data_IF_851844935628
#
_entry.id   IF_851844935628
#
_cell.length_a   1.000
_cell.length_b   1.000
_cell.length_c   1.000
_cell.angle_alpha   90.00
_cell.angle_beta   90.00
_cell.angle_gamma   90.00
#
_symmetry.space_group_name_H-M   'P 1'
#
loop_
_entity.id
_entity.type
_entity.pdbx_description
1 polymer ?
#
# COMPACT_ATOMS: atom_id res chain seq x y z
N UNK A 1 7.55 10.64 -18.64
CA UNK A 1 6.45 10.00 -17.54
C UNK A 1 7.17 8.30 -16.96
N UNK A 2 7.88 8.00 -17.63
CA UNK A 2 8.93 6.85 -18.20
C UNK A 2 9.36 6.27 -15.93
N UNK A 3 9.69 7.20 -15.45
CA UNK A 3 10.12 6.95 -13.99
C UNK A 3 9.38 6.07 -13.31
N UNK A 4 8.07 6.41 -13.32
CA UNK A 4 7.45 6.47 -12.46
C UNK A 4 6.88 4.55 -12.29
N UNK A 5 6.89 4.48 -13.74
CA UNK A 5 6.86 3.26 -14.27
C UNK A 5 7.43 2.34 -13.93
N UNK A 6 8.86 2.17 -14.46
CA UNK A 6 9.97 1.74 -13.71
C UNK A 6 10.10 1.43 -12.13
N UNK A 7 9.90 2.17 -11.37
CA UNK A 7 9.34 2.22 -9.84
C UNK A 7 8.81 0.98 -9.27
N UNK A 8 7.50 1.32 -9.84
CA UNK A 8 6.38 0.30 -9.21
C UNK A 8 6.64 -0.86 -10.09
N UNK A 9 7.40 -1.06 -11.15
CA UNK A 9 8.03 -2.19 -11.58
C UNK A 9 8.83 -2.88 -10.83
N UNK A 10 9.97 -2.14 -10.97
CA UNK A 10 10.79 -2.61 -9.48
C UNK A 10 10.40 -3.17 -8.40
N UNK A 11 9.79 -2.07 -7.85
CA UNK A 11 8.99 -2.66 -6.51
C UNK A 11 8.00 -4.08 -6.55
N UNK A 12 7.14 -3.51 -7.78
CA UNK A 12 6.42 -5.22 -7.93
C UNK A 12 7.00 -6.69 -7.48
N UNK A 13 8.16 -6.45 -8.47
CA UNK A 13 9.37 -7.17 -8.59
C UNK A 13 9.97 -7.57 -7.31
N UNK A 14 9.64 -6.80 -6.34
CA UNK A 14 10.65 -6.76 -4.71
C UNK A 14 10.01 -7.95 -3.89
N UNK A 15 8.65 -7.24 -4.08
CA UNK A 15 7.45 -7.75 -3.43
C UNK A 15 7.28 -9.59 -3.64
N UNK A 16 7.19 -9.47 -4.96
CA UNK A 16 6.95 -11.02 -5.76
C UNK A 16 7.78 -12.20 -5.09
N UNK A 17 9.57 -11.41 -5.05
CA UNK A 17 10.68 -12.07 -4.52
C UNK A 17 10.70 -12.21 -2.58
N UNK A 18 10.25 -11.14 -2.32
CA UNK A 18 9.64 -11.31 -0.77
C UNK A 18 8.65 -12.46 -0.28
N UNK A 19 7.97 -12.39 -1.81
CA UNK A 19 6.90 -13.40 -1.16
C UNK A 19 7.12 -14.91 -1.55
N UNK A 20 8.28 -14.59 -2.23
CA UNK A 20 8.51 -16.24 -3.14
C UNK A 20 9.67 -16.83 -2.06
N UNK A 21 10.79 -15.82 -1.25
CA UNK A 21 11.56 -16.62 0.04
C UNK A 21 10.47 -16.67 0.89
N UNK A 22 9.82 -16.09 1.57
CA UNK A 22 8.93 -16.06 2.29
C UNK A 22 8.23 -18.30 2.39
N UNK A 23 7.32 -17.51 1.03
CA UNK A 23 7.27 -19.24 0.84
C UNK A 23 7.86 -20.61 0.37
N UNK A 24 9.48 -20.00 0.35
CA UNK A 24 10.13 -20.97 0.07
C UNK A 24 10.67 -22.16 1.25
N UNK A 25 10.89 -23.65 0.60
CA UNK A 25 10.80 -24.51 1.59
C UNK A 25 12.26 -24.45 2.27
N UNK A 26 12.49 -24.34 3.56
CA UNK A 26 14.16 -24.54 4.00
C UNK A 26 14.03 -24.12 5.83
N UNK A 27 15.51 -24.59 6.33
CA UNK A 27 15.85 -23.98 7.63
C UNK A 27 15.46 -22.39 8.12
N UNK A 28 15.24 -21.79 8.95
CA UNK A 28 15.28 -20.69 9.45
C UNK A 28 13.94 -20.03 9.27
N UNK A 29 13.86 -18.64 10.04
CA UNK A 29 12.54 -18.12 10.07
C UNK A 29 11.56 -17.26 8.78
N UNK A 30 10.82 -17.11 9.02
CA UNK A 30 9.72 -16.17 7.43
C UNK A 30 10.68 -14.87 7.43
N UNK A 31 11.05 -14.21 8.75
CA UNK A 31 11.72 -12.99 8.70
C UNK A 31 13.20 -13.17 8.11
N UNK A 32 13.99 -14.06 8.75
CA UNK A 32 15.34 -14.43 8.20
C UNK A 32 15.28 -14.52 6.66
N UNK A 33 14.44 -15.34 5.65
CA UNK A 33 14.18 -15.19 4.64
C UNK A 33 14.10 -14.26 3.37
N UNK A 34 13.11 -13.79 4.29
CA UNK A 34 12.81 -12.01 3.57
C UNK A 34 13.53 -11.33 4.11
N UNK A 35 14.04 -11.31 5.00
CA UNK A 35 15.46 -10.26 5.43
C UNK A 35 16.90 -10.52 3.90
N UNK A 36 17.14 -11.61 3.79
CA UNK A 36 18.04 -11.90 2.83
C UNK A 36 18.28 -11.61 1.23
N UNK A 37 16.57 -11.19 1.30
CA UNK A 37 15.92 -10.59 -0.26
C UNK A 37 15.52 -9.41 -0.38
N UNK A 38 15.72 -8.76 0.96
CA UNK A 38 14.93 -7.40 0.91
C UNK A 38 16.32 -6.26 0.99
N UNK A 39 17.71 -6.65 1.55
CA UNK A 39 18.50 -5.52 1.93
C UNK A 39 18.19 -4.88 3.15
N UNK A 40 17.94 -5.97 4.01
CA UNK A 40 17.20 -5.81 5.06
C UNK A 40 18.21 -5.17 6.37
N UNK A 41 19.82 -5.51 5.80
CA UNK A 41 20.79 -4.49 6.75
C UNK A 41 21.33 -3.29 6.06
N UNK A 42 20.70 -2.42 4.82
CA UNK A 42 20.89 -1.32 4.64
C UNK A 42 19.73 0.01 5.12
N UNK A 43 20.78 0.81 5.02
CA UNK A 43 19.32 2.11 5.43
C UNK A 43 19.15 2.57 4.37
N UNK A 44 17.60 3.09 4.84
CA UNK A 44 16.67 3.87 4.16
C UNK A 44 16.99 5.27 4.24
N UNK A 45 17.28 5.92 2.80
CA UNK A 45 17.40 7.77 2.69
C UNK A 45 15.72 8.16 3.19
N UNK A 46 15.51 8.35 3.87
CA UNK A 46 13.82 8.72 4.03
C UNK A 46 13.60 10.47 2.68
N UNK A 47 14.20 11.26 3.13
CA UNK A 47 14.59 12.10 1.76
C UNK A 47 14.12 11.59 0.29
N UNK A 48 14.96 10.25 -0.10
CA UNK A 48 15.04 10.13 -1.55
C UNK A 48 13.81 8.72 -1.26
N UNK A 49 13.30 8.52 -0.59
CA UNK A 49 11.86 7.52 -0.37
C UNK A 49 10.46 8.79 -0.32
N UNK A 50 10.79 9.62 0.33
CA UNK A 50 9.19 10.44 0.49
C UNK A 50 9.60 11.99 0.15
N UNK A 51 10.38 12.23 -0.21
CA UNK A 51 10.75 14.02 -0.67
C UNK A 51 10.12 14.16 -1.70
N UNK A 52 10.46 15.29 -2.27
CA UNK A 52 10.57 16.22 -3.59
C UNK A 52 10.33 15.50 -4.66
N UNK A 53 11.89 14.78 -4.67
CA UNK A 53 12.21 13.62 -5.41
C UNK A 53 12.20 12.40 -5.48
N UNK A 54 11.63 11.74 -5.45
CA UNK A 54 11.54 10.09 -5.01
C UNK A 54 13.00 9.40 -6.17
N UNK A 55 13.70 8.70 -5.34
CA UNK A 55 15.02 8.29 -6.08
C UNK A 55 14.81 6.85 -5.66
N UNK A 56 14.62 5.64 -6.10
CA UNK A 56 14.44 4.12 -5.51
C UNK A 56 15.85 3.74 -6.24
N UNK A 57 16.66 4.29 -6.47
CA UNK A 57 17.86 3.59 -7.23
C UNK A 57 18.75 3.68 -5.57
N UNK A 58 18.23 4.35 -4.81
CA UNK A 58 18.98 4.99 -3.52
C UNK A 58 18.50 3.70 -2.25
N UNK A 59 17.92 3.66 -2.30
CA UNK A 59 16.57 2.87 -1.27
C UNK A 59 16.74 1.67 -1.05
N UNK A 60 17.01 0.80 -0.29
CA UNK A 60 16.94 -0.71 -0.16
C UNK A 60 15.17 -1.28 -0.49
N UNK A 61 15.25 -2.19 -0.76
CA UNK A 61 14.20 -3.35 -0.91
C UNK A 61 13.09 -2.94 0.17
N UNK A 62 13.54 -3.05 1.22
CA UNK A 62 12.74 -3.26 1.93
C UNK A 62 11.85 -1.87 2.01
N UNK A 63 11.86 -0.77 2.24
CA UNK A 63 11.90 0.56 2.26
C UNK A 63 11.00 1.07 1.11
N UNK A 64 11.49 0.63 -0.09
CA UNK A 64 10.58 0.37 -1.19
C UNK A 64 9.20 -0.34 -0.90
N UNK A 65 9.59 -1.29 -0.53
CA UNK A 65 8.11 -2.09 0.23
C UNK A 65 7.21 -1.90 1.11
N UNK A 66 7.56 -1.50 1.98
CA UNK A 66 7.08 -0.62 3.05
C UNK A 66 6.18 0.68 2.63
N UNK A 67 7.03 1.45 1.89
CA UNK A 67 6.22 2.86 1.21
C UNK A 67 5.19 2.32 0.54
N UNK A 68 5.47 1.20 -0.29
CA UNK A 68 4.22 0.88 -1.65
C UNK A 68 2.94 0.08 -0.77
N UNK A 69 3.41 -0.17 0.12
CA UNK A 69 2.20 -1.28 1.08
C UNK A 69 1.50 -0.14 2.02
N UNK A 70 2.44 0.82 2.39
CA UNK A 70 1.59 1.68 3.06
C UNK A 70 0.46 2.94 2.42
N UNK A 71 0.50 3.18 0.92
CA UNK A 71 -0.07 3.89 0.00
C UNK A 71 -1.18 2.87 -0.41
N UNK A 72 -0.71 1.63 -0.30
CA UNK A 72 -2.21 0.69 -0.39
C UNK A 72 -3.31 0.34 0.77
N UNK A 73 -2.50 0.79 1.46
CA UNK A 73 -3.22 0.63 2.65
C UNK A 73 -4.38 1.56 3.18
N UNK A 74 -3.40 3.20 2.53
CA UNK A 74 -4.53 4.36 2.87
C UNK A 74 -5.58 4.30 1.97
N UNK A 75 -5.29 3.63 1.01
CA UNK A 75 -6.68 3.55 -0.25
C UNK A 75 -7.28 2.70 0.44
N UNK A 76 -7.26 1.49 0.67
CA UNK A 76 -8.13 0.33 1.27
C UNK A 76 -8.55 1.01 2.48
N UNK A 77 -8.04 1.87 3.40
CA UNK A 77 -8.81 2.47 4.47
C UNK A 77 -9.52 3.21 4.00
N UNK A 78 -9.22 4.19 3.23
CA UNK A 78 -10.06 5.53 2.37
C UNK A 78 -11.78 4.53 1.97
N UNK A 79 -11.18 3.17 1.16
CA UNK A 79 -12.82 2.49 0.74
C UNK A 79 -13.34 2.21 1.57
N UNK A 80 -12.87 1.55 2.88
CA UNK A 80 -13.26 0.65 3.69
C UNK A 80 -14.34 2.04 4.89
N UNK A 81 -13.45 3.20 4.74
CA UNK A 81 -14.18 4.02 5.57
C UNK A 81 -15.54 4.66 4.70
N UNK A 82 -15.65 4.38 3.51
CA UNK A 82 -16.96 4.85 3.07
C UNK A 82 -17.90 3.91 2.74
N UNK A 83 -17.64 2.83 2.68
CA UNK A 83 -18.55 1.63 2.85
C UNK A 83 -18.95 1.43 4.31
N UNK A 84 -17.90 1.63 5.42
CA UNK A 84 -18.65 1.96 7.00
C UNK A 84 -19.63 3.17 7.29
N UNK A 85 -19.53 4.31 6.45
CA UNK A 85 -20.01 5.54 6.24
C UNK A 85 -21.75 5.36 5.52
N UNK A 86 -21.54 4.69 4.57
CA UNK A 86 -22.47 3.84 3.62
C UNK A 86 -23.15 2.87 4.85
N UNK A 87 -22.87 1.90 5.66
CA UNK A 87 -23.58 1.13 6.19
C UNK A 87 -23.94 1.59 7.53
N UNK A 88 -23.51 3.13 8.08
CA UNK A 88 -23.91 3.56 8.84
C UNK A 88 -25.42 4.45 8.59
N UNK A 89 -24.79 4.63 7.48
CA UNK A 89 -26.12 6.08 6.55
C UNK A 89 -27.54 5.40 6.77
N UNK A 90 -27.24 3.80 6.13
CA UNK A 90 -28.30 3.08 5.60
C UNK A 90 -29.22 2.40 6.75
N UNK A 91 -28.27 2.32 8.48
CA UNK A 91 -29.02 1.91 9.37
C UNK A 91 -29.79 2.55 10.13
N UNK A 92 -29.33 3.69 9.91
CA UNK A 92 -29.68 5.04 10.81
C UNK A 92 -31.13 5.85 10.13
N UNK A 93 -30.74 5.18 8.92
CA UNK A 93 -32.23 5.79 8.39
C UNK A 93 -31.64 7.06 6.94
N UNK A 94 -30.39 7.58 7.35
CA UNK A 94 -30.12 9.18 6.89
C UNK A 94 -30.18 8.74 5.05
N UNK A 95 -29.94 7.49 4.72
CA UNK A 95 -30.36 7.40 2.93
C UNK A 95 -31.51 7.91 2.34
N UNK A 96 -32.68 7.78 2.82
CA UNK A 96 -33.89 7.46 3.14
C UNK A 96 -34.81 8.74 2.86
N UNK A 97 -34.24 9.51 3.61
CA UNK A 97 -34.06 10.83 4.08
C UNK A 97 -33.41 11.76 3.11
N UNK A 98 -32.10 11.07 2.67
CA UNK A 98 -31.49 12.12 1.86
C UNK A 98 -32.28 12.36 0.43
N UNK A 99 -32.44 11.02 -0.34
CA UNK A 99 -33.15 10.42 -1.47
C UNK A 99 -34.81 11.49 -1.46
N UNK A 100 -35.32 11.60 -0.15
CA UNK A 100 -36.84 12.00 -0.42
C UNK A 100 -36.53 14.09 -0.50
N UNK A 101 -35.57 13.87 0.38
CA UNK A 101 -34.94 15.70 -0.09
C UNK A 101 -34.45 16.14 -1.66
N UNK A 102 -33.32 14.99 -2.14
CA UNK A 102 -33.67 15.36 -3.92
C UNK A 102 -34.35 15.05 -4.20
N UNK A 103 -35.56 14.55 -4.40
CA UNK A 103 -36.70 14.39 -4.95
C UNK A 103 -38.08 14.97 -4.50
N UNK A 104 -38.38 15.62 -3.29
CA UNK A 104 -39.15 16.60 -3.15
C UNK A 104 -38.72 18.27 -3.45
N UNK A 105 -37.52 18.59 -4.16
CA UNK A 105 -37.05 19.63 -4.63
C UNK A 105 -37.37 19.96 -6.59
N UNK A 106 -38.27 18.78 -6.94
CA UNK A 106 -38.51 18.76 -8.49
C UNK A 106 -39.99 19.31 -8.59
#
# INVERSE_FOLDING_TARGET
MDGDSKAAVDTGKDFKKAADAASSKGEGSLSSKVAGVTEADKHAIGANLLGKYIDDTQNPAWARIWREGTYVGLIAAGISTVIAMYNFAVFNGLIPDLLAGLFAHK
#
